data_IF_884980719492
#
_entry.id   IF_884980719492
#
_cell.length_a   1.000
_cell.length_b   1.000
_cell.length_c   1.000
_cell.angle_alpha   90.00
_cell.angle_beta   90.00
_cell.angle_gamma   90.00
#
_symmetry.space_group_name_H-M   'P 1'
#
loop_
_entity.id
_entity.type
_entity.pdbx_description
1 polymer ?
#
# COMPACT_ATOMS: atom_id res chain seq x y z
N UNK A 1 22.70 4.96 -16.10
CA UNK A 1 21.46 3.58 -16.40
C UNK A 1 20.14 3.86 -15.36
N UNK A 2 19.06 3.69 -15.90
CA UNK A 2 18.30 3.40 -15.13
C UNK A 2 17.81 2.07 -13.75
N UNK A 3 18.10 2.78 -12.77
CA UNK A 3 17.64 1.78 -11.68
C UNK A 3 16.43 0.96 -11.85
N UNK A 4 15.98 -0.32 -11.99
CA UNK A 4 15.31 -1.19 -11.84
C UNK A 4 15.02 -2.06 -10.54
N UNK A 5 13.44 -1.75 -9.94
CA UNK A 5 13.73 -2.52 -8.67
C UNK A 5 11.93 -3.52 -9.03
N UNK A 6 12.52 -4.61 -8.59
CA UNK A 6 11.15 -5.73 -8.92
C UNK A 6 10.78 -5.92 -7.49
N UNK A 7 9.22 -5.93 -7.46
CA UNK A 7 8.87 -6.65 -6.16
C UNK A 7 7.18 -6.99 -6.66
N UNK A 8 6.72 -8.03 -5.88
CA UNK A 8 5.65 -7.90 -5.53
C UNK A 8 4.16 -7.01 -5.19
N UNK A 9 3.06 -7.73 -5.53
CA UNK A 9 1.82 -7.05 -5.02
C UNK A 9 1.15 -7.79 -3.93
N UNK A 10 1.78 -7.22 -2.90
CA UNK A 10 1.70 -8.15 -1.38
C UNK A 10 2.84 -9.16 -1.12
N UNK A 11 2.92 -9.97 0.48
CA UNK A 11 3.90 -10.81 0.90
C UNK A 11 3.23 -11.78 1.25
N UNK A 12 1.92 -11.68 1.87
CA UNK A 12 1.44 -12.81 2.31
C UNK A 12 0.30 -13.66 2.23
N UNK A 13 0.50 -14.70 1.67
CA UNK A 13 -0.25 -15.36 0.75
C UNK A 13 0.23 -17.26 0.81
N UNK A 14 -0.69 -17.85 2.01
CA UNK A 14 -0.94 -19.36 1.70
C UNK A 14 -0.41 -20.78 0.80
N UNK A 15 -0.12 -19.79 -0.56
CA UNK A 15 0.20 -20.89 -1.66
C UNK A 15 1.96 -20.60 -1.91
N UNK A 16 2.13 -19.31 -1.02
CA UNK A 16 3.89 -19.36 -1.55
C UNK A 16 4.60 -19.96 -0.38
N UNK A 17 3.56 -20.99 0.62
CA UNK A 17 4.09 -21.88 1.60
C UNK A 17 4.62 -22.90 1.05
N UNK A 18 5.97 -23.47 1.27
CA UNK A 18 6.45 -24.95 0.25
C UNK A 18 7.17 -24.14 -0.63
N UNK A 19 6.96 -23.61 -1.81
CA UNK A 19 7.54 -23.37 -3.04
C UNK A 19 8.47 -21.92 -2.86
N UNK A 20 7.97 -20.63 -1.81
CA UNK A 20 8.99 -19.70 -1.35
C UNK A 20 9.01 -19.80 -0.15
N UNK A 21 8.14 -19.51 1.03
CA UNK A 21 8.45 -19.66 2.02
C UNK A 21 8.71 -20.81 2.99
N UNK A 22 10.08 -21.23 4.02
CA UNK A 22 9.74 -22.63 4.35
C UNK A 22 8.89 -23.30 5.08
N UNK A 23 8.04 -24.26 4.87
CA UNK A 23 7.07 -25.07 5.56
C UNK A 23 6.77 -24.76 6.89
N UNK A 24 7.44 -24.60 7.90
CA UNK A 24 7.60 -24.32 9.23
C UNK A 24 7.96 -22.46 9.98
N UNK A 25 7.68 -22.05 8.70
CA UNK A 25 8.00 -20.08 8.94
C UNK A 25 6.44 -20.50 9.41
N UNK A 26 6.65 -18.98 10.45
CA UNK A 26 5.35 -18.60 11.18
C UNK A 26 5.06 -17.49 10.04
N UNK A 27 3.83 -17.18 9.92
CA UNK A 27 3.03 -16.20 8.96
C UNK A 27 3.54 -14.52 9.31
N UNK A 28 4.19 -15.14 10.70
CA UNK A 28 4.39 -13.31 11.44
C UNK A 28 5.76 -12.85 10.44
N UNK A 29 6.40 -14.13 10.46
CA UNK A 29 7.79 -13.34 9.61
C UNK A 29 7.98 -13.27 8.19
N UNK A 30 7.23 -13.50 7.52
CA UNK A 30 7.01 -14.03 6.15
C UNK A 30 7.51 -12.52 5.70
N UNK A 31 7.10 -11.12 6.26
CA UNK A 31 7.83 -9.86 5.50
C UNK A 31 9.13 -9.97 5.54
N UNK A 32 9.79 -10.21 6.67
CA UNK A 32 10.95 -10.14 7.27
C UNK A 32 11.68 -11.07 6.42
N UNK A 33 11.06 -12.49 6.02
CA UNK A 33 11.92 -13.21 5.26
C UNK A 33 11.95 -13.08 3.45
N UNK A 34 10.59 -12.07 2.88
CA UNK A 34 10.65 -11.69 1.98
C UNK A 34 11.63 -10.66 1.70
N UNK A 35 11.43 -9.84 2.42
CA UNK A 35 12.71 -8.57 2.20
C UNK A 35 14.01 -9.13 2.45
N UNK A 36 14.27 -10.61 2.12
CA UNK A 36 15.72 -11.00 1.69
C UNK A 36 15.49 -10.81 0.37
N UNK A 37 15.18 -11.51 -0.49
CA UNK A 37 15.08 -11.22 -1.62
C UNK A 37 14.23 -9.94 -2.65
N UNK A 38 13.73 -9.19 -1.87
CA UNK A 38 13.33 -8.41 -2.66
C UNK A 38 13.22 -6.81 -1.96
N UNK A 39 13.63 -5.49 -2.61
CA UNK A 39 13.51 -4.46 -1.97
C UNK A 39 12.58 -3.33 -1.96
N UNK A 40 11.35 -4.44 -2.44
CA UNK A 40 10.15 -3.22 -2.88
C UNK A 40 8.96 -4.30 -2.76
N UNK A 41 8.35 -4.21 -2.04
CA UNK A 41 7.10 -4.32 -2.26
C UNK A 41 5.65 -3.49 -2.23
N UNK A 42 4.65 -3.88 -3.11
CA UNK A 42 3.38 -3.12 -3.08
C UNK A 42 2.54 -3.62 -1.48
N UNK A 43 1.82 -2.57 -0.86
CA UNK A 43 0.78 -2.89 0.33
C UNK A 43 -0.70 -2.68 -0.19
N UNK A 44 -1.18 -4.30 -0.84
CA UNK A 44 -1.98 -4.16 -1.21
C UNK A 44 -3.80 -4.50 -0.02
N UNK A 45 -3.15 -4.97 1.37
CA UNK A 45 -3.98 -4.75 2.35
C UNK A 45 -4.94 -3.41 2.65
N UNK A 46 -4.19 -2.65 2.26
CA UNK A 46 -4.33 -1.18 2.77
C UNK A 46 -5.58 -0.51 2.01
N UNK A 47 -5.96 -1.47 1.00
CA UNK A 47 -7.12 -0.78 -0.23
C UNK A 47 -8.49 -1.29 0.52
N UNK A 48 -8.13 -2.38 1.26
CA UNK A 48 -9.18 -3.11 1.84
C UNK A 48 -9.71 -3.00 3.19
N UNK A 49 -8.68 -2.57 3.87
CA UNK A 49 -8.97 -2.16 5.62
C UNK A 49 -7.82 -1.29 6.16
N UNK A 50 -8.19 -0.08 6.82
CA UNK A 50 -7.12 1.07 7.18
C UNK A 50 -6.83 0.30 8.38
N UNK A 51 -5.02 -0.31 8.38
CA UNK A 51 -4.47 -0.61 9.62
C UNK A 51 -4.29 0.03 10.54
N UNK A 52 -3.96 -0.68 11.70
CA UNK A 52 -3.48 -0.27 12.91
C UNK A 52 -2.14 0.74 12.98
N UNK A 53 -1.87 1.99 13.15
CA UNK A 53 -0.52 2.48 13.64
C UNK A 53 0.41 1.47 13.97
N UNK A 54 0.11 0.82 15.11
CA UNK A 54 1.02 -0.59 15.58
C UNK A 54 1.43 -1.70 13.85
N UNK A 55 0.22 -1.94 13.64
CA UNK A 55 0.69 -2.52 12.28
C UNK A 55 1.31 -2.29 11.58
N UNK A 56 1.42 -1.01 11.18
CA UNK A 56 1.98 -0.28 10.39
C UNK A 56 3.88 -0.23 10.67
N UNK A 57 3.87 0.41 11.66
CA UNK A 57 5.03 0.94 12.84
C UNK A 57 5.97 -0.94 12.58
N UNK A 58 5.25 -1.80 13.13
CA UNK A 58 5.88 -3.46 12.69
C UNK A 58 6.11 -3.66 11.40
N UNK A 59 5.73 -3.35 10.40
CA UNK A 59 5.82 -3.84 9.14
C UNK A 59 7.28 -2.82 8.65
N UNK A 60 7.48 -1.66 8.86
CA UNK A 60 8.68 -0.78 9.15
C UNK A 60 9.71 -1.42 9.90
N UNK A 61 9.30 -2.05 11.04
CA UNK A 61 10.71 -2.95 12.04
C UNK A 61 10.89 -4.08 11.49
N UNK A 62 10.14 -4.48 10.31
CA UNK A 62 10.40 -6.40 9.55
C UNK A 62 11.71 -5.97 8.03
N UNK A 63 11.83 -4.72 8.09
CA UNK A 63 12.46 -4.43 6.73
C UNK A 63 13.55 -3.94 6.79
N UNK A 64 14.56 -4.11 6.43
CA UNK A 64 15.77 -3.79 6.00
C UNK A 64 15.71 -2.36 5.99
N UNK A 65 16.95 -1.03 6.30
CA UNK A 65 16.71 0.20 6.00
C UNK A 65 16.25 0.40 4.71
N UNK A 66 16.95 0.15 2.99
CA UNK A 66 16.69 0.39 2.01
C UNK A 66 15.35 -0.18 1.50
N UNK A 67 14.73 -1.05 2.10
CA UNK A 67 13.01 -1.77 2.22
C UNK A 67 12.61 -0.62 1.93
N UNK A 68 11.60 -1.06 0.98
CA UNK A 68 10.32 0.41 0.34
C UNK A 68 9.27 -0.20 -0.05
N UNK A 69 8.04 0.20 0.51
CA UNK A 69 6.81 0.16 0.33
C UNK A 69 6.11 0.99 -0.68
N UNK A 70 5.57 0.43 -1.72
CA UNK A 70 4.74 0.93 -2.84
C UNK A 70 2.85 1.26 -1.51
N UNK A 71 2.20 1.82 -1.25
CA UNK A 71 0.90 1.67 -0.49
C UNK A 71 0.31 2.40 -1.80
N UNK A 72 -1.03 1.04 -2.13
CA UNK A 72 -2.24 1.15 -2.21
C UNK A 72 -3.00 2.04 -1.63
N UNK A 73 -3.45 2.80 -1.94
CA UNK A 73 -4.84 3.86 -1.25
C UNK A 73 -5.84 3.15 -1.11
N UNK A 74 -6.59 3.52 0.12
CA UNK A 74 -7.86 3.03 0.64
C UNK A 74 -8.68 3.09 -0.27
N UNK A 75 -9.74 2.36 -0.62
CA UNK A 75 -10.69 2.14 -1.73
C UNK A 75 -12.00 3.09 -1.70
N UNK A 76 -12.08 3.30 0.15
CA UNK A 76 -12.92 5.01 0.25
C UNK A 76 -12.23 6.11 -0.53
N UNK A 77 -11.51 6.38 -0.91
CA UNK A 77 -10.79 7.43 -1.32
C UNK A 77 -10.94 7.28 -2.86
N UNK A 78 -10.76 6.01 -3.45
CA UNK A 78 -10.11 5.85 -4.98
C UNK A 78 -11.87 5.76 -5.68
N UNK A 79 -12.49 4.95 -4.55
CA UNK A 79 -13.94 4.15 -5.40
C UNK A 79 -14.85 4.81 -5.47
N UNK A 80 -14.90 6.18 -3.94
CA UNK A 80 -16.24 6.62 -3.76
C UNK A 80 -16.00 8.36 -3.32
N UNK A 81 -15.44 8.83 -4.81
CA UNK A 81 -15.26 10.37 -4.58
C UNK A 81 -16.13 11.45 -4.40
N UNK A 82 -17.34 11.09 -4.30
CA UNK A 82 -18.66 11.73 -4.42
C UNK A 82 -19.47 11.45 -2.18
N UNK A 83 -18.41 10.71 -1.40
CA UNK A 83 -18.38 10.74 -0.07
C UNK A 83 -18.41 11.55 0.51
N UNK A 84 -19.15 12.24 1.53
CA UNK A 84 -19.18 13.34 2.21
C UNK A 84 -18.19 12.98 3.33
N UNK A 85 -17.76 12.35 3.46
CA UNK A 85 -16.59 12.13 4.87
C UNK A 85 -15.14 11.92 4.06
N UNK A 86 -15.10 11.83 2.65
CA UNK A 86 -13.72 11.61 1.87
C UNK A 86 -12.70 12.14 2.17
N UNK A 87 -12.93 13.49 2.62
CA UNK A 87 -11.47 14.34 3.66
C UNK A 87 -11.31 13.33 4.78
N UNK A 88 -12.15 13.64 5.42
CA UNK A 88 -11.89 12.68 6.68
C UNK A 88 -11.22 11.38 6.32
N UNK A 89 -11.27 10.36 5.28
CA UNK A 89 -10.70 9.22 5.10
C UNK A 89 -9.53 9.14 4.71
N UNK A 90 -9.66 10.13 3.82
CA UNK A 90 -7.86 10.98 3.26
C UNK A 90 -6.86 11.64 4.66
N UNK A 91 -7.60 12.01 5.70
CA UNK A 91 -7.03 12.58 6.81
C UNK A 91 -6.48 11.29 7.81
N UNK A 92 -7.46 10.65 7.82
CA UNK A 92 -7.22 8.74 8.56
C UNK A 92 -6.47 8.35 7.75
N UNK A 93 -6.14 7.89 6.46
CA UNK A 93 -5.17 6.64 5.71
C UNK A 93 -4.06 7.51 5.87
N UNK A 94 -3.90 8.80 5.67
CA UNK A 94 -2.01 9.48 5.48
C UNK A 94 -1.57 9.77 6.74
N UNK A 95 -2.16 10.10 7.97
CA UNK A 95 -1.92 9.82 9.32
C UNK A 95 -1.28 8.45 9.78
N UNK A 96 -2.18 7.68 9.00
CA UNK A 96 -2.10 6.27 9.47
C UNK A 96 -0.54 5.69 8.82
N UNK A 97 -0.73 6.06 7.92
CA UNK A 97 0.36 5.12 6.47
C UNK A 97 1.70 5.80 6.83
N UNK A 98 1.70 7.37 7.38
CA UNK A 98 3.03 8.35 7.61
C UNK A 98 4.23 7.74 8.52
N UNK A 99 3.42 6.57 9.43
CA UNK A 99 4.48 5.99 10.27
C UNK A 99 5.41 4.86 9.76
N UNK A 100 5.22 4.57 8.08
CA UNK A 100 6.27 3.79 7.53
C UNK A 100 7.39 4.86 7.39
N UNK A 101 6.93 5.94 7.82
CA UNK A 101 8.58 7.00 7.49
C UNK A 101 9.96 6.45 7.21
N UNK A 102 10.11 7.05 5.39
CA UNK A 102 11.17 6.95 5.11
C UNK A 102 11.38 5.92 3.95
N UNK A 103 10.76 4.89 4.41
CA UNK A 103 10.22 3.77 3.60
C UNK A 103 8.95 3.61 2.34
N UNK A 104 8.28 4.82 2.19
CA UNK A 104 7.21 5.29 1.49
C UNK A 104 7.91 5.04 0.11
N UNK A 105 8.00 4.50 -1.07
CA UNK A 105 8.12 4.49 -2.32
C UNK A 105 7.36 5.67 -3.26
N UNK A 106 5.84 4.98 -3.54
CA UNK A 106 4.82 5.86 -4.08
C UNK A 106 3.89 5.65 -3.42
N UNK A 107 2.09 6.19 -3.74
CA UNK A 107 1.29 6.14 -3.39
C UNK A 107 0.34 5.70 -4.74
N UNK A 108 0.12 4.27 -4.64
CA UNK A 108 -0.97 3.32 -5.75
C UNK A 108 -2.20 4.10 -5.78
N UNK A 109 -2.70 4.86 -6.18
CA UNK A 109 -4.09 5.51 -6.76
C UNK A 109 -4.66 4.33 -7.75
N UNK A 110 -5.11 3.31 -7.28
CA UNK A 110 -6.21 2.49 -8.51
C UNK A 110 -7.54 2.76 -8.41
N UNK A 111 -8.04 3.21 -9.89
CA UNK A 111 -9.83 3.14 -10.29
C UNK A 111 -10.25 2.48 -9.97
N UNK A 112 -11.67 2.27 -10.34
CA UNK A 112 -12.93 1.00 -10.83
C UNK A 112 -12.62 0.95 -12.17
N UNK A 113 -13.21 -0.05 -12.76
CA UNK A 113 -13.43 0.35 -14.21
C UNK A 113 -14.31 0.84 -14.72
N UNK A 114 -15.58 1.57 -13.99
CA UNK A 114 -16.62 2.84 -14.58
C UNK A 114 -16.09 4.20 -14.26
N UNK A 115 -14.56 4.19 -13.50
CA UNK A 115 -14.12 5.20 -13.31
C UNK A 115 -13.19 6.00 -14.99
N UNK A 116 -14.12 6.47 -15.93
CA UNK A 116 -13.60 7.15 -17.07
C UNK A 116 -14.01 8.10 -17.21
N UNK A 117 -12.94 8.58 -18.28
CA UNK A 117 -13.00 10.04 -18.68
C UNK A 117 -14.18 10.90 -18.89
N UNK A 118 -15.16 11.89 -17.53
CA UNK A 118 -15.75 12.32 -17.99
C UNK A 118 -14.66 13.81 -17.42
N UNK A 119 -15.52 15.35 -18.08
CA UNK A 119 -15.22 16.21 -17.24
C UNK A 119 -15.08 16.47 -15.83
N UNK A 120 -16.59 15.89 -14.77
CA UNK A 120 -16.67 15.40 -13.35
C UNK A 120 -15.51 14.64 -12.92
N UNK A 121 -15.08 13.62 -13.55
CA UNK A 121 -14.06 12.71 -12.98
C UNK A 121 -12.90 13.09 -13.19
N UNK A 122 -12.65 14.13 -14.18
CA UNK A 122 -11.11 14.69 -13.93
C UNK A 122 -11.33 16.12 -13.06
N UNK A 123 -12.35 16.66 -12.85
CA UNK A 123 -12.21 17.82 -11.81
C UNK A 123 -12.25 17.03 -10.42
N UNK A 124 -12.86 15.66 -10.19
CA UNK A 124 -12.84 15.12 -9.50
C UNK A 124 -11.16 14.52 -8.52
N UNK A 125 -10.64 14.17 -9.63
CA UNK A 125 -9.32 13.76 -9.86
C UNK A 125 -7.89 14.65 -9.08
N UNK A 126 -8.47 15.81 -9.72
CA UNK A 126 -7.58 16.88 -9.37
C UNK A 126 -8.03 17.55 -8.16
N UNK A 127 -9.16 17.79 -7.79
CA UNK A 127 -9.52 18.14 -6.15
C UNK A 127 -8.76 17.18 -5.59
N UNK A 128 -8.65 15.66 -5.81
CA UNK A 128 -8.60 14.76 -4.64
C UNK A 128 -6.76 15.04 -4.58
N UNK A 129 -6.04 15.17 -5.62
CA UNK A 129 -4.69 15.73 -5.95
C UNK A 129 -4.32 16.53 -4.97
N UNK A 130 -5.07 17.69 -5.04
CA UNK A 130 -4.57 18.61 -3.92
C UNK A 130 -4.80 18.78 -3.10
N UNK A 131 -5.73 17.64 -2.25
CA UNK A 131 -5.60 17.46 -0.75
C UNK A 131 -4.78 16.11 -0.30
N UNK A 132 -3.72 15.45 -1.33
CA UNK A 132 -2.65 14.91 -1.04
C UNK A 132 -1.51 15.02 -1.18
#
# INVERSE_FOLDING_TARGET
>A
MVKIEIGTAGWDYKDWVGPFYPKQLERSHHLEYFSKYFDVVEINSTFYNLPSIDMVRNWKLRVPANFCFIVKVWQKITHNLDDPDLDSHIVKFFSTIEHLNGKIKAFLLQFPPWFKYTENHFEKLKSLLNEL
#
